data_IF_330820320713
#
_entry.id   IF_330820320713
#
_cell.length_a   1.000
_cell.length_b   1.000
_cell.length_c   1.000
_cell.angle_alpha   90.00
_cell.angle_beta   90.00
_cell.angle_gamma   90.00
#
_symmetry.space_group_name_H-M   'P 1'
#
loop_
_entity.id
_entity.type
_entity.pdbx_description
1 polymer ?
#
# COMPACT_ATOMS: atom_id res chain seq x y z
N UNK A 1 -3.59 8.09 -22.82
CA UNK A 1 -2.91 9.83 -22.60
C UNK A 1 -1.60 9.48 -21.64
N UNK A 2 -0.93 10.75 -21.71
CA UNK A 2 0.53 10.81 -21.28
C UNK A 2 0.29 10.32 -19.75
N UNK A 3 -0.39 10.47 -19.00
CA UNK A 3 -0.67 10.14 -17.50
C UNK A 3 -0.46 8.42 -17.14
N UNK A 4 -1.08 8.25 -18.06
CA UNK A 4 -1.57 6.50 -18.48
C UNK A 4 -0.27 5.71 -18.84
N UNK A 5 0.49 6.22 -19.75
CA UNK A 5 1.69 5.56 -19.71
C UNK A 5 2.79 5.55 -18.59
N UNK A 6 2.87 7.27 -17.54
CA UNK A 6 3.50 6.90 -16.89
C UNK A 6 2.72 6.02 -15.45
N UNK A 7 1.66 5.72 -15.44
CA UNK A 7 1.31 5.16 -14.31
C UNK A 7 1.60 3.51 -14.97
N UNK A 8 1.51 3.19 -16.20
CA UNK A 8 2.07 1.75 -16.18
C UNK A 8 3.43 1.62 -16.34
N UNK A 9 4.43 2.28 -16.46
CA UNK A 9 5.92 2.45 -16.15
C UNK A 9 6.19 2.49 -14.42
N UNK A 10 5.22 2.85 -13.97
CA UNK A 10 5.27 2.68 -12.24
C UNK A 10 4.99 1.78 -11.65
N UNK A 11 4.18 1.01 -11.88
CA UNK A 11 3.89 -0.22 -12.13
C UNK A 11 4.69 -1.34 -12.18
N UNK A 12 5.15 -1.42 -13.70
CA UNK A 12 6.14 -2.09 -13.94
C UNK A 12 7.86 -2.01 -12.57
N UNK A 13 7.98 -0.90 -12.47
CA UNK A 13 8.89 -0.49 -11.23
C UNK A 13 8.50 -1.28 -10.14
N UNK A 14 6.96 -0.75 -9.47
CA UNK A 14 6.82 -1.66 -8.59
C UNK A 14 6.64 -2.75 -7.80
N UNK A 15 6.33 -3.64 -9.04
CA UNK A 15 6.43 -4.86 -9.43
C UNK A 15 7.49 -5.71 -9.07
N UNK A 16 8.85 -4.88 -9.19
CA UNK A 16 10.13 -5.78 -8.90
C UNK A 16 10.56 -4.72 -7.65
N UNK A 17 10.08 -4.15 -6.48
CA UNK A 17 10.28 -3.72 -5.49
C UNK A 17 10.38 -5.19 -4.67
N UNK A 18 11.80 -5.06 -3.93
CA UNK A 18 11.78 -5.57 -2.78
C UNK A 18 11.26 -5.00 -1.34
N UNK A 19 10.69 -5.39 -0.67
CA UNK A 19 10.23 -5.36 0.87
C UNK A 19 11.16 -5.86 2.09
N UNK A 20 11.75 -5.36 3.25
CA UNK A 20 12.27 -5.68 4.15
C UNK A 20 11.82 -6.20 5.26
N UNK A 21 10.39 -6.13 5.08
CA UNK A 21 9.04 -6.61 6.18
C UNK A 21 8.65 -5.12 6.93
N UNK A 22 8.98 -4.21 6.97
CA UNK A 22 8.44 -3.14 7.92
C UNK A 22 7.85 -1.96 6.00
N UNK A 23 7.27 -2.53 5.54
CA UNK A 23 6.70 -1.66 4.42
C UNK A 23 7.57 -1.56 3.30
N UNK A 24 7.10 -0.48 2.10
CA UNK A 24 7.55 -0.49 0.77
C UNK A 24 9.28 0.19 0.71
N UNK A 25 9.93 -0.43 0.14
CA UNK A 25 11.37 0.19 -0.15
C UNK A 25 10.98 1.57 -1.13
N UNK A 26 11.52 2.50 -0.94
CA UNK A 26 11.79 3.54 -2.19
C UNK A 26 12.28 3.17 -3.65
N UNK A 27 11.50 3.40 -4.70
CA UNK A 27 12.09 3.18 -5.92
C UNK A 27 13.60 4.13 -6.08
N UNK A 28 14.70 3.47 -5.73
CA UNK A 28 16.16 3.31 -6.44
C UNK A 28 16.17 4.41 -7.61
N UNK A 29 17.16 5.69 -7.77
CA UNK A 29 17.18 6.10 -8.87
C UNK A 29 17.75 5.53 -10.04
N UNK A 30 18.54 4.30 -9.58
CA UNK A 30 19.45 3.16 -10.06
C UNK A 30 18.42 2.18 -10.64
N UNK A 31 17.52 2.18 -10.28
CA UNK A 31 16.32 1.07 -10.95
C UNK A 31 15.59 2.05 -11.67
N UNK A 32 15.46 3.03 -11.07
CA UNK A 32 14.81 4.01 -12.64
C UNK A 32 15.32 3.90 -13.73
N UNK A 33 16.74 4.36 -13.74
CA UNK A 33 17.85 4.56 -14.70
C UNK A 33 18.06 2.89 -15.24
N UNK A 34 18.21 2.24 -14.64
CA UNK A 34 18.20 0.26 -15.31
C UNK A 34 17.10 0.34 -16.38
N UNK A 35 15.59 0.69 -15.47
CA UNK A 35 14.10 0.20 -16.28
C UNK A 35 14.35 1.20 -17.84
N UNK A 36 14.76 2.06 -17.32
CA UNK A 36 14.89 3.36 -18.43
C UNK A 36 15.67 2.83 -19.66
N UNK A 37 16.38 2.00 -19.30
CA UNK A 37 17.89 1.85 -19.99
C UNK A 37 17.57 0.42 -20.58
N UNK A 38 16.39 -0.49 -20.17
CA UNK A 38 16.29 -1.94 -20.24
C UNK A 38 15.07 -1.37 -21.42
N UNK A 39 14.31 -0.56 -21.22
CA UNK A 39 12.65 -0.39 -22.23
C UNK A 39 13.06 0.58 -23.25
N UNK A 40 14.95 0.97 -23.32
CA UNK A 40 14.95 1.84 -24.55
C UNK A 40 13.90 3.38 -24.10
N UNK A 41 13.23 3.75 -23.18
CA UNK A 41 13.18 4.83 -22.82
C UNK A 41 14.08 5.91 -22.27
N UNK A 42 13.99 7.12 -23.22
CA UNK A 42 14.52 8.35 -22.05
C UNK A 42 13.39 9.38 -21.46
N UNK A 43 13.39 9.01 -20.26
CA UNK A 43 12.46 9.52 -19.43
C UNK A 43 12.80 11.59 -19.85
N UNK A 44 11.90 12.22 -19.54
CA UNK A 44 12.15 13.59 -19.47
C UNK A 44 11.64 13.67 -18.12
N UNK A 45 11.93 15.24 -17.56
CA UNK A 45 11.87 15.58 -16.38
C UNK A 45 11.17 15.32 -15.69
N UNK A 46 9.68 16.00 -15.95
CA UNK A 46 7.99 15.80 -15.62
C UNK A 46 7.90 14.12 -15.47
N UNK A 47 8.08 13.41 -16.32
CA UNK A 47 8.03 11.51 -16.27
C UNK A 47 8.75 11.33 -15.08
N UNK A 48 9.99 11.59 -14.81
CA UNK A 48 10.69 10.78 -13.83
C UNK A 48 10.24 12.00 -12.24
N UNK A 49 9.87 13.16 -12.27
CA UNK A 49 8.76 13.76 -11.06
C UNK A 49 7.81 12.63 -10.69
N UNK A 50 6.89 12.63 -11.77
CA UNK A 50 5.76 12.21 -11.82
C UNK A 50 5.91 10.73 -10.65
N UNK A 51 6.90 10.17 -11.56
CA UNK A 51 7.27 8.51 -11.11
C UNK A 51 7.67 8.36 -9.40
N UNK A 52 8.46 9.36 -9.22
CA UNK A 52 8.73 9.91 -7.73
C UNK A 52 7.45 10.12 -7.01
N UNK A 53 6.89 11.08 -7.46
CA UNK A 53 5.60 11.67 -6.46
C UNK A 53 4.79 10.49 -6.55
N UNK A 54 4.53 10.12 -7.17
CA UNK A 54 3.47 8.12 -7.13
C UNK A 54 4.30 7.48 -6.07
N UNK A 55 5.35 7.18 -6.09
CA UNK A 55 6.36 6.08 -5.47
C UNK A 55 6.25 6.96 -3.81
N UNK A 56 6.41 8.28 -3.51
CA UNK A 56 5.95 8.92 -2.34
C UNK A 56 4.58 8.69 -1.81
N UNK A 57 3.61 9.25 -2.69
CA UNK A 57 2.30 8.70 -2.53
C UNK A 57 2.21 7.17 -2.08
N UNK A 58 2.31 6.11 -2.62
CA UNK A 58 2.16 4.62 -2.86
C UNK A 58 2.76 4.56 -1.20
N UNK A 59 3.94 4.61 -0.59
CA UNK A 59 4.25 4.82 0.67
C UNK A 59 3.22 5.40 1.99
N UNK A 60 2.76 6.53 1.37
CA UNK A 60 2.14 7.19 2.69
C UNK A 60 0.61 6.80 2.50
N UNK A 61 0.44 5.89 1.68
CA UNK A 61 -1.14 4.82 1.60
C UNK A 61 -0.89 3.61 2.13
N UNK A 62 0.21 3.35 2.01
CA UNK A 62 0.63 1.84 2.59
C UNK A 62 1.13 1.72 4.09
N UNK A 63 1.64 3.47 4.40
CA UNK A 63 2.12 3.26 5.48
C UNK A 63 0.36 4.02 6.73
N UNK A 64 0.07 4.84 6.21
CA UNK A 64 -1.80 4.96 6.54
C UNK A 64 -2.51 3.62 6.62
N UNK A 65 -2.93 2.75 5.74
CA UNK A 65 -3.48 1.28 5.66
C UNK A 65 -2.60 0.50 6.92
N UNK A 66 -1.29 0.75 7.15
CA UNK A 66 -0.72 -0.15 8.29
C UNK A 66 -1.51 0.64 9.75
N UNK A 67 -1.23 1.78 10.27
CA UNK A 67 -1.60 2.12 10.87
C UNK A 67 -3.50 1.85 11.34
N UNK A 68 -4.55 2.38 10.30
CA UNK A 68 -5.73 1.55 10.23
C UNK A 68 -6.17 0.15 10.30
N UNK A 69 -5.31 -0.83 10.05
CA UNK A 69 -5.00 -2.01 10.39
C UNK A 69 -5.10 -2.26 11.64
N UNK A 70 -3.88 -1.63 12.18
CA UNK A 70 -3.82 -1.99 13.66
C UNK A 70 -5.03 -0.92 14.72
N UNK A 71 -5.58 -0.30 14.67
CA UNK A 71 -6.41 0.45 15.24
C UNK A 71 -7.85 -0.45 15.13
N UNK A 72 -7.90 -1.14 13.64
CA UNK A 72 -9.32 -2.31 13.34
C UNK A 72 -9.29 -3.23 14.68
N UNK A 73 -7.71 -4.00 14.52
CA UNK A 73 -7.78 -5.07 14.85
C UNK A 73 -7.97 -4.46 16.88
N UNK A 74 -7.42 -3.35 17.46
CA UNK A 74 -6.83 -3.01 18.68
C UNK A 74 -8.58 -2.67 19.25
N UNK A 75 -9.71 -2.93 18.17
CA UNK A 75 -11.47 -2.18 18.90
C UNK A 75 -11.61 -3.65 19.64
N UNK A 76 -11.26 -4.02 20.64
CA UNK A 76 -11.81 -4.76 21.96
C UNK A 76 -12.70 -4.28 22.61
N UNK A 77 -14.02 -4.83 22.56
CA UNK A 77 -15.32 -4.61 23.55
C UNK A 77 -14.59 -4.02 24.87
N UNK A 78 -14.52 -2.75 25.55
CA UNK A 78 -14.35 -2.77 26.96
C UNK A 78 -15.06 -3.35 27.71
N UNK A 79 -16.09 -3.73 27.71
CA UNK A 79 -16.54 -4.57 28.53
C UNK A 79 -16.59 -6.09 27.99
N UNK A 80 -16.21 -6.71 29.05
CA UNK A 80 -16.06 -8.21 28.73
C UNK A 80 -17.54 -9.31 28.31
N UNK A 81 -16.91 -9.93 27.32
CA UNK A 81 -17.78 -10.43 26.50
C UNK A 81 -18.91 -11.60 27.55
N UNK A 82 -19.38 -11.52 28.66
CA UNK A 82 -20.18 -12.25 29.57
C UNK A 82 -20.97 -13.09 28.99
N UNK A 83 -21.31 -14.54 29.26
CA UNK A 83 -22.21 -15.15 28.85
C UNK A 83 -23.51 -14.74 28.53
N UNK A 84 -24.09 -14.07 29.72
CA UNK A 84 -25.60 -13.11 29.46
C UNK A 84 -25.40 -12.13 28.60
N UNK A 85 -24.45 -11.94 28.04
CA UNK A 85 -24.72 -10.74 27.21
C UNK A 85 -24.17 -11.16 26.00
N UNK A 86 -23.66 -12.43 26.09
CA UNK A 86 -23.39 -13.29 24.38
C UNK A 86 -25.30 -13.84 24.03
N UNK A 87 -25.61 -14.48 24.62
CA UNK A 87 -27.12 -14.89 24.81
C UNK A 87 -28.12 -13.64 24.72
N UNK A 88 -27.92 -12.60 24.82
CA UNK A 88 -28.66 -11.68 24.79
C UNK A 88 -28.41 -10.87 23.01
N UNK A 89 -27.17 -10.90 22.81
CA UNK A 89 -26.97 -10.49 21.48
C UNK A 89 -27.01 -11.45 20.55
N UNK A 90 -26.94 -12.80 20.68
CA UNK A 90 -27.46 -13.79 19.69
C UNK A 90 -28.66 -14.99 20.45
N UNK A 91 -29.72 -14.16 20.68
CA UNK A 91 -31.01 -14.64 21.21
C UNK A 91 -31.52 -16.08 20.31
N UNK A 92 -31.37 -16.31 18.91
CA UNK A 92 -31.78 -17.38 18.09
C UNK A 92 -31.00 -18.53 17.85
N UNK A 93 -29.69 -18.57 19.14
CA UNK A 93 -28.73 -20.13 19.39
C UNK A 93 -29.15 -21.31 20.04
N UNK A 94 -30.09 -21.45 20.77
CA UNK A 94 -30.73 -22.07 21.66
C UNK A 94 -31.24 -23.47 20.81
N UNK A 95 -31.15 -24.51 20.12
CA UNK A 95 -32.61 -25.23 19.78
C UNK A 95 -32.51 -25.95 21.09
#
# INVERSE_FOLDING_TARGET
MAGEQVWYWFRELDSQRTGNGFGANPIGFQAIGEWSRLRGVNLLQWQLDAIIAMDLKRREVMAQKAADKEETENKVSERPLSSRLFDAIFPNKRK
#
